data_IF_196588587418
#
_entry.id   IF_196588587418
#
_cell.length_a   1.000
_cell.length_b   1.000
_cell.length_c   1.000
_cell.angle_alpha   90.00
_cell.angle_beta   90.00
_cell.angle_gamma   90.00
#
_symmetry.space_group_name_H-M   'P 1'
#
loop_
_entity.id
_entity.type
_entity.pdbx_description
1 polymer ?
#
# COMPACT_ATOMS: atom_id res chain seq x y z
N UNK A 1 5.69 0.42 -3.92
CA UNK A 1 4.99 0.97 -2.93
C UNK A 1 6.10 2.05 -2.27
N UNK A 2 7.58 2.06 -2.74
CA UNK A 2 8.14 3.24 -2.04
C UNK A 2 8.08 4.76 -2.37
N UNK A 3 7.56 4.48 -3.68
CA UNK A 3 7.45 6.19 -4.40
C UNK A 3 5.62 6.76 -3.67
N UNK A 4 4.74 5.28 -3.63
CA UNK A 4 3.39 5.46 -3.22
C UNK A 4 3.51 6.16 -1.08
N UNK A 5 4.53 5.35 -0.26
CA UNK A 5 4.64 6.08 0.85
C UNK A 5 5.77 7.03 1.11
N UNK A 6 6.32 7.70 0.11
CA UNK A 6 7.01 8.66 -0.22
C UNK A 6 5.21 10.25 -0.49
N UNK A 7 4.22 9.49 -1.25
CA UNK A 7 3.20 10.55 -1.95
C UNK A 7 4.03 10.87 -2.67
N UNK A 8 5.11 10.10 -3.57
CA UNK A 8 5.50 10.89 -4.79
C UNK A 8 4.85 10.47 -6.14
N UNK A 9 3.95 11.20 -6.09
CA UNK A 9 2.77 11.06 -7.13
C UNK A 9 3.15 10.80 -9.01
N UNK A 10 4.36 11.20 -9.74
CA UNK A 10 4.89 11.15 -10.59
C UNK A 10 5.92 9.71 -11.07
N UNK A 11 6.40 9.38 -9.92
CA UNK A 11 7.05 8.90 -10.23
C UNK A 11 5.92 6.99 -9.28
N UNK A 12 4.86 7.32 -8.37
CA UNK A 12 4.54 6.41 -8.59
C UNK A 12 3.40 5.72 -10.20
N UNK A 13 2.73 6.91 -10.59
CA UNK A 13 1.90 7.10 -11.73
C UNK A 13 3.18 6.14 -12.61
N UNK A 14 4.34 6.70 -12.56
CA UNK A 14 5.60 6.29 -13.72
C UNK A 14 5.49 4.67 -13.81
N UNK A 15 5.66 4.50 -12.24
CA UNK A 15 5.78 2.64 -12.03
C UNK A 15 4.84 1.83 -12.09
N UNK A 16 3.51 2.50 -11.88
CA UNK A 16 1.99 1.58 -12.53
C UNK A 16 2.33 1.74 -13.58
N UNK A 17 2.57 2.43 -14.44
CA UNK A 17 2.54 2.06 -16.22
C UNK A 17 3.70 1.03 -16.78
N UNK A 18 4.50 1.01 -16.10
CA UNK A 18 5.47 0.26 -16.43
C UNK A 18 5.04 -1.21 -15.77
N UNK A 19 4.48 -1.50 -14.57
CA UNK A 19 3.47 -2.86 -13.68
C UNK A 19 2.61 -3.22 -15.16
N UNK A 20 1.79 -2.09 -15.57
CA UNK A 20 0.55 -2.60 -16.38
C UNK A 20 0.91 -2.74 -17.58
N UNK A 21 2.16 -2.26 -18.53
CA UNK A 21 2.78 -2.45 -19.42
C UNK A 21 3.53 -3.89 -19.60
N UNK A 22 4.11 -4.64 -18.29
CA UNK A 22 4.45 -5.90 -17.90
C UNK A 22 3.18 -6.86 -17.77
N UNK A 23 2.45 -6.39 -17.51
CA UNK A 23 0.95 -7.49 -17.45
C UNK A 23 1.06 -7.77 -16.43
N UNK A 24 1.17 -7.53 -15.43
CA UNK A 24 1.59 -7.94 -14.15
C UNK A 24 0.10 -7.40 -13.18
N UNK A 25 -0.27 -8.71 -12.27
CA UNK A 25 -1.22 -8.65 -11.55
C UNK A 25 -2.00 -7.87 -11.08
N UNK A 26 -2.74 -6.97 -11.13
CA UNK A 26 -3.29 -5.38 -10.65
C UNK A 26 -3.67 -5.95 -9.05
N UNK A 27 -4.15 -7.30 -9.06
CA UNK A 27 -4.78 -8.01 -7.68
C UNK A 27 -3.84 -7.87 -6.71
N UNK A 28 -2.56 -8.31 -7.26
CA UNK A 28 -1.33 -8.11 -6.44
C UNK A 28 -0.83 -7.09 -6.06
N UNK A 29 -0.35 -6.38 -6.72
CA UNK A 29 -0.70 -5.14 -6.47
C UNK A 29 -1.31 -4.42 -5.15
N UNK A 30 -2.66 -4.48 -5.60
CA UNK A 30 -3.76 -3.98 -4.34
C UNK A 30 -3.29 -4.71 -2.93
N UNK A 31 -3.12 -5.65 -3.34
CA UNK A 31 -2.58 -6.77 -1.70
C UNK A 31 -1.21 -6.38 -1.53
N UNK A 32 -0.57 -5.80 -1.67
CA UNK A 32 0.94 -5.27 -1.86
C UNK A 32 0.55 -3.99 -1.02
N UNK A 33 -0.37 -3.41 -1.44
CA UNK A 33 -0.84 -1.71 -0.89
C UNK A 33 -1.26 -2.00 0.34
N UNK A 34 -2.26 -2.63 0.32
CA UNK A 34 -3.01 -3.46 1.36
C UNK A 34 -1.94 -3.57 2.71
N UNK A 35 -1.14 -4.30 2.28
CA UNK A 35 0.00 -4.72 3.01
C UNK A 35 0.69 -3.53 4.15
N UNK A 36 0.60 -3.01 2.99
CA UNK A 36 1.74 -1.61 3.75
C UNK A 36 1.11 -0.75 4.56
N UNK A 37 -0.26 -0.72 4.10
CA UNK A 37 -1.01 0.24 4.88
C UNK A 37 -1.18 -0.12 6.21
N UNK A 38 -1.31 -1.82 6.31
CA UNK A 38 -1.83 -2.64 7.74
C UNK A 38 -0.45 -2.41 8.37
N UNK A 39 1.18 -2.38 7.76
CA UNK A 39 1.76 -2.27 8.37
C UNK A 39 1.75 -0.31 9.35
N UNK A 40 1.45 0.45 8.37
CA UNK A 40 1.48 1.81 8.94
C UNK A 40 0.52 2.09 10.52
N UNK A 41 -0.61 1.20 9.67
CA UNK A 41 -1.51 1.04 10.96
C UNK A 41 -1.23 0.36 12.21
N UNK A 42 -0.21 -0.16 12.15
CA UNK A 42 0.40 -0.80 13.49
C UNK A 42 1.32 0.10 13.88
N UNK A 43 1.92 0.90 13.34
CA UNK A 43 3.33 1.80 13.60
C UNK A 43 2.41 2.95 14.31
N UNK A 44 1.39 3.07 13.74
CA UNK A 44 0.22 4.51 14.07
C UNK A 44 -0.58 4.16 15.66
N UNK A 45 -1.04 3.29 15.18
CA UNK A 45 -2.23 2.70 16.58
C UNK A 45 -1.17 2.43 17.69
N UNK A 46 0.22 2.83 17.71
CA UNK A 46 0.78 2.67 19.46
C UNK A 46 1.54 1.37 19.39
N UNK A 47 1.06 0.47 18.49
CA UNK A 47 1.52 -1.19 18.75
C UNK A 47 3.17 -2.00 18.72
N UNK A 48 3.83 -0.81 18.32
CA UNK A 48 5.36 -0.60 18.37
C UNK A 48 5.74 -1.34 17.10
N UNK A 49 7.13 -1.63 16.98
CA UNK A 49 7.68 -1.95 16.14
C UNK A 49 7.48 -3.26 16.23
N UNK A 50 7.28 -4.56 17.07
CA UNK A 50 7.22 -5.61 17.27
C UNK A 50 5.86 -6.35 16.29
N UNK A 51 4.74 -5.65 16.80
CA UNK A 51 3.22 -5.77 16.52
C UNK A 51 3.61 -5.59 14.53
N UNK A 52 4.34 -5.07 14.30
CA UNK A 52 4.91 -4.55 12.24
C UNK A 52 5.31 -6.16 11.78
N UNK A 53 6.66 -6.08 12.79
CA UNK A 53 7.73 -7.18 12.64
C UNK A 53 6.86 -8.50 12.81
N UNK A 54 6.19 -9.14 13.43
CA UNK A 54 5.49 -10.19 13.61
C UNK A 54 4.20 -9.98 12.35
N UNK A 55 3.56 -9.00 12.05
CA UNK A 55 2.43 -8.99 11.09
C UNK A 55 3.72 -9.34 9.34
N UNK A 56 4.69 -8.58 9.24
CA UNK A 56 5.61 -8.96 8.28
C UNK A 56 6.32 -10.54 7.77
N UNK A 57 6.37 -11.26 9.13
CA UNK A 57 7.22 -12.67 9.46
C UNK A 57 5.83 -12.99 9.27
N UNK A 58 4.98 -13.10 9.51
CA UNK A 58 3.63 -14.41 9.64
C UNK A 58 2.75 -13.85 8.31
N UNK A 59 2.64 -12.64 7.38
CA UNK A 59 1.97 -12.59 6.15
C UNK A 59 3.02 -12.02 5.18
N UNK A 60 3.85 -11.76 4.99
CA UNK A 60 4.29 -11.20 3.58
C UNK A 60 5.66 -11.80 3.20
N UNK A 61 5.61 -13.20 3.48
CA UNK A 61 6.74 -14.15 3.42
C UNK A 61 8.14 -13.96 2.78
N UNK A 62 8.81 -12.80 3.86
CA UNK A 62 9.89 -12.46 3.52
C UNK A 62 11.01 -13.05 4.11
N UNK A 63 12.30 -13.21 3.87
CA UNK A 63 12.84 -13.62 4.25
C UNK A 63 13.67 -13.22 5.39
N UNK A 64 13.86 -14.19 6.51
CA UNK A 64 14.20 -13.17 8.17
C UNK A 64 15.18 -12.25 7.71
N UNK A 65 16.12 -12.14 6.79
CA UNK A 65 17.20 -11.21 6.95
C UNK A 65 16.77 -10.44 6.20
N UNK A 66 15.98 -10.12 5.80
CA UNK A 66 14.76 -8.72 5.11
C UNK A 66 14.13 -8.04 5.90
N UNK A 67 13.02 -8.68 7.05
CA UNK A 67 12.68 -7.93 7.88
C UNK A 67 12.66 -7.36 8.84
N UNK A 68 13.66 -7.27 9.49
CA UNK A 68 14.34 -5.76 10.19
C UNK A 68 14.55 -4.64 9.01
N UNK A 69 15.02 -4.51 7.79
CA UNK A 69 14.62 -3.66 6.55
C UNK A 69 13.65 -2.99 6.50
N UNK A 70 13.06 -3.63 6.05
CA UNK A 70 11.43 -3.87 5.81
C UNK A 70 10.79 -3.03 6.70
N UNK A 71 11.18 -3.30 8.24
CA UNK A 71 10.19 -2.77 8.91
C UNK A 71 10.81 -1.34 9.13
N UNK A 72 11.79 -1.20 9.42
CA UNK A 72 12.73 -0.06 9.23
C UNK A 72 12.02 1.20 8.28
N UNK A 73 11.89 0.60 6.88
CA UNK A 73 11.61 1.10 5.88
C UNK A 73 10.03 2.16 6.40
N UNK A 74 9.10 0.89 6.31
CA UNK A 74 7.84 1.06 7.06
C UNK A 74 7.21 2.09 7.96
N UNK A 75 8.55 2.15 8.74
CA UNK A 75 8.24 3.14 10.19
C UNK A 75 8.38 4.37 9.58
N UNK A 76 9.73 4.91 8.85
CA UNK A 76 9.87 6.39 8.19
C UNK A 76 9.10 6.66 7.22
N UNK A 77 7.89 5.64 6.13
CA UNK A 77 7.26 6.14 5.53
C UNK A 77 5.81 6.32 5.82
N UNK A 78 5.36 5.89 7.11
CA UNK A 78 4.48 6.08 7.67
C UNK A 78 4.26 7.56 8.54
N UNK A 79 5.55 7.92 8.58
CA UNK A 79 5.66 9.13 8.71
C UNK A 79 4.58 10.30 7.99
N UNK A 80 4.98 10.00 6.35
CA UNK A 80 4.35 10.83 5.45
C UNK A 80 3.00 10.85 5.82
N UNK A 81 2.38 9.94 6.53
CA UNK A 81 0.76 9.66 7.02
C UNK A 81 0.26 9.95 8.31
N UNK A 82 -1.06 10.63 8.73
CA UNK A 82 -1.31 10.15 9.70
C UNK A 82 -2.28 9.09 10.07
N UNK A 83 -2.65 9.19 11.19
CA UNK A 83 -3.72 7.95 11.48
C UNK A 83 -4.72 7.84 10.91
N UNK A 84 -5.57 9.44 10.90
CA UNK A 84 -6.90 9.64 10.10
C UNK A 84 -6.54 9.19 8.63
N UNK A 85 -5.65 9.76 7.91
CA UNK A 85 -5.30 9.50 6.58
C UNK A 85 -4.58 7.67 5.95
N UNK A 86 -4.45 6.72 7.07
CA UNK A 86 -4.20 5.46 7.03
C UNK A 86 -5.74 4.87 7.08
N UNK A 87 -6.75 4.94 7.51
CA UNK A 87 -8.27 4.50 7.72
C UNK A 87 -8.56 5.15 6.52
N UNK A 88 -8.93 6.42 6.16
CA UNK A 88 -9.12 6.97 5.19
C UNK A 88 -8.73 5.95 3.76
N UNK A 89 -7.46 5.32 3.88
CA UNK A 89 -6.85 5.02 2.74
C UNK A 89 -7.30 3.42 2.99
N UNK A 90 -7.59 2.80 3.99
CA UNK A 90 -8.21 1.42 4.20
C UNK A 90 -10.10 1.42 3.63
N UNK A 91 -10.82 2.57 3.10
CA UNK A 91 -12.05 2.88 3.16
C UNK A 91 -11.68 3.23 1.19
N UNK A 92 -11.05 3.54 0.98
CA UNK A 92 -10.31 3.55 -0.39
C UNK A 92 -10.08 1.87 -0.74
N UNK A 93 -9.25 1.29 -0.06
CA UNK A 93 -8.84 0.27 -0.61
C UNK A 93 -10.25 -1.19 -0.54
N UNK A 94 -10.82 -1.04 -0.04
CA UNK A 94 -11.96 -1.96 0.29
C UNK A 94 -12.87 -1.26 -0.73
N UNK A 95 -13.54 0.02 -0.88
CA UNK A 95 -14.08 0.33 -2.28
C UNK A 95 -13.86 -0.12 -3.60
N UNK A 96 -12.22 -0.43 -3.81
CA UNK A 96 -11.57 -0.26 -4.49
C UNK A 96 -11.74 -2.05 -5.05
N UNK A 97 -11.71 -2.78 -4.09
CA UNK A 97 -11.40 -4.69 -3.86
C UNK A 97 -12.93 -4.93 -4.36
N UNK A 98 -14.33 -4.52 -3.98
CA UNK A 98 -15.49 -4.82 -4.57
C UNK A 98 -15.59 -4.45 -6.00
N UNK A 99 -14.72 -3.11 -6.72
CA UNK A 99 -14.69 -2.55 -7.88
C UNK A 99 -14.28 -3.85 -8.58
N UNK A 100 -13.00 -4.30 -8.15
CA UNK A 100 -12.43 -5.17 -8.94
C UNK A 100 -12.87 -6.59 -9.22
N UNK A 101 -13.36 -6.88 -7.35
CA UNK A 101 -14.19 -8.37 -7.81
C UNK A 101 -15.71 -8.57 -8.62
N UNK A 102 -16.31 -7.21 -9.00
CA UNK A 102 -17.71 -6.89 -9.86
C UNK A 102 -17.06 -6.87 -11.35
N UNK A 103 -15.87 -5.96 -11.87
CA UNK A 103 -16.01 -5.63 -13.42
C UNK A 103 -14.52 -5.75 -13.76
N UNK A 104 -13.95 -6.78 -14.56
CA UNK A 104 -12.67 -6.85 -14.98
C UNK A 104 -12.23 -5.93 -16.19
N UNK A 105 -13.13 -5.38 -16.89
CA UNK A 105 -12.71 -5.10 -18.36
C UNK A 105 -12.15 -3.27 -17.86
N UNK A 106 -12.46 -2.89 -16.66
CA UNK A 106 -11.56 -1.43 -16.57
C UNK A 106 -10.50 -1.72 -15.41
N UNK A 107 -10.00 -2.86 -14.84
CA UNK A 107 -8.97 -2.98 -14.03
C UNK A 107 -7.69 -2.06 -14.25
N UNK A 108 -7.07 -1.15 -15.19
CA UNK A 108 -6.29 -0.80 -15.45
C UNK A 108 -6.30 1.13 -14.91
N UNK A 109 -7.53 1.35 -15.15
CA UNK A 109 -8.24 2.62 -15.05
C UNK A 109 -8.58 2.62 -13.49
N UNK A 110 -8.82 2.04 -13.01
CA UNK A 110 -9.26 1.64 -11.75
C UNK A 110 -8.12 1.68 -10.62
N UNK A 111 -6.93 1.06 -10.80
CA UNK A 111 -5.80 1.24 -10.02
C UNK A 111 -5.09 2.60 -10.35
N UNK A 112 -5.12 3.12 -11.70
CA UNK A 112 -4.69 4.54 -11.70
C UNK A 112 -4.99 5.25 -10.89
N UNK A 113 -6.90 5.04 -10.59
CA UNK A 113 -7.85 6.43 -9.60
C UNK A 113 -7.14 5.86 -8.00
N UNK A 114 -7.29 4.34 -7.56
CA UNK A 114 -6.63 4.15 -6.49
C UNK A 114 -5.32 4.73 -5.86
N UNK A 115 -4.57 4.91 -7.22
CA UNK A 115 -2.94 5.18 -6.29
C UNK A 115 -3.25 6.67 -6.73
N UNK A 116 -3.96 7.86 -7.53
CA UNK A 116 -4.83 9.23 -7.56
C UNK A 116 -4.75 9.15 -5.86
N UNK A 117 -6.00 8.30 -5.59
CA UNK A 117 -7.12 8.93 -4.78
C UNK A 117 -5.75 8.81 -2.99
N UNK A 118 -5.32 7.62 -2.82
CA UNK A 118 -4.10 7.57 -1.96
C UNK A 118 -3.30 8.28 -1.70
N UNK A 119 -2.60 9.16 -3.34
CA UNK A 119 -1.94 9.83 -2.55
C UNK A 119 -2.23 11.46 -2.47
N UNK A 120 -3.35 12.09 -3.27
CA UNK A 120 -3.81 13.08 -3.44
C UNK A 120 -5.07 13.32 -2.13
N UNK A 121 -4.42 11.98 -0.80
CA UNK A 121 -5.26 12.38 0.78
C UNK A 121 -4.86 13.51 1.61
N UNK A 122 -6.03 14.02 2.03
CA UNK A 122 -6.25 14.96 2.62
C UNK A 122 -7.57 15.14 3.82
N UNK A 123 -7.22 14.94 5.17
CA UNK A 123 -8.34 15.15 6.03
C UNK A 123 -8.11 16.23 6.86
#
# INVERSE_FOLDING_TARGET
MDYLGKRDKDNSLKALRSILEEGQNLIGLVTLIHRMFKCFLYIKSGNSKSSVTDYIENNMKVPPYFVGKLVSKYIKLSDNYTEDEVLKVFEILNKYDISFRINTIESKHLVKKLISEIIDIDV
#
